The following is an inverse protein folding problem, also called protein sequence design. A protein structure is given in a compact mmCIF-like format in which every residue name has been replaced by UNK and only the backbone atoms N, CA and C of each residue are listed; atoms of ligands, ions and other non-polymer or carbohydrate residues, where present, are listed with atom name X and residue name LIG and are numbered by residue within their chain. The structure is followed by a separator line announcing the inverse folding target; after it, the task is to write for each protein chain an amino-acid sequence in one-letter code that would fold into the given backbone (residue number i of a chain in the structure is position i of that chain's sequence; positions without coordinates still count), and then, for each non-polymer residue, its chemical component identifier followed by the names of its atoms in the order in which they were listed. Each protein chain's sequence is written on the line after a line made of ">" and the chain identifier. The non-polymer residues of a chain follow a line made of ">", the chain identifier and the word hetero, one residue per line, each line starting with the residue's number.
data_IF_939300627065
#
_entry.id   IF_939300627065
#
_cell.length_a   1.000
_cell.length_b   1.000
_cell.length_c   1.000
_cell.angle_alpha   90.00
_cell.angle_beta   90.00
_cell.angle_gamma   90.00
#
_symmetry.space_group_name_H-M   'P 1'
#
loop_
_entity.id
_entity.type
_entity.pdbx_description
1 polymer ?
#
# COMPACT_ATOMS: atom_id res chain seq x y z
N UNK A 1 16.69 3.99 20.02
CA UNK A 1 15.14 5.11 19.34
C UNK A 1 13.88 4.07 19.66
N UNK A 2 13.95 2.70 19.97
CA UNK A 2 12.24 2.30 20.28
C UNK A 2 11.51 3.13 21.78
N UNK A 3 12.25 3.31 22.83
CA UNK A 3 11.47 4.11 23.64
C UNK A 3 11.34 5.86 22.94
N UNK A 4 11.91 5.99 22.30
CA UNK A 4 11.86 7.28 21.45
C UNK A 4 10.27 7.16 20.89
N UNK A 5 10.24 6.32 20.02
CA UNK A 5 8.85 5.51 19.52
C UNK A 5 7.93 4.58 20.13
N UNK A 6 8.59 4.84 21.62
CA UNK A 6 6.95 4.65 21.96
C UNK A 6 5.72 5.96 22.44
N UNK A 7 4.86 5.25 22.82
CA UNK A 7 3.47 6.63 22.83
C UNK A 7 3.58 7.28 24.39
N UNK A 8 4.65 7.13 24.61
CA UNK A 8 5.31 7.75 26.38
C UNK A 8 6.00 9.06 25.21
N UNK A 9 6.01 9.15 24.24
CA UNK A 9 6.87 10.63 23.66
C UNK A 9 5.99 11.07 22.94
N UNK A 10 5.68 12.78 22.98
CA UNK A 10 4.42 13.27 22.89
C UNK A 10 5.33 13.79 21.58
N UNK A 11 6.62 13.71 21.05
CA UNK A 11 6.86 14.18 20.16
C UNK A 11 6.87 13.77 18.83
N UNK A 12 6.16 12.77 18.39
CA UNK A 12 6.14 11.62 17.06
C UNK A 12 4.48 11.69 16.53
N UNK A 13 3.79 12.71 16.84
CA UNK A 13 2.52 12.93 16.66
C UNK A 13 2.38 12.54 14.96
N UNK A 14 1.22 12.02 14.58
CA UNK A 14 0.64 11.94 13.29
C UNK A 14 0.79 13.01 12.19
N UNK A 15 0.24 14.41 12.45
CA UNK A 15 1.00 15.60 11.95
C UNK A 15 2.22 15.87 11.80
N UNK A 16 3.56 15.27 12.66
CA UNK A 16 4.56 15.49 12.57
C UNK A 16 4.79 14.57 11.34
N UNK A 17 4.37 13.68 10.84
CA UNK A 17 4.89 12.62 10.00
C UNK A 17 4.50 13.07 8.71
N UNK A 18 3.18 13.92 8.21
CA UNK A 18 2.87 14.41 7.56
C UNK A 18 3.91 15.42 7.31
N UNK A 19 3.87 16.29 8.19
CA UNK A 19 4.68 17.16 7.67
C UNK A 19 6.18 17.17 7.27
N UNK A 20 6.45 16.14 7.30
CA UNK A 20 8.22 15.51 6.88
C UNK A 20 7.97 14.96 5.87
N UNK A 21 6.88 14.32 5.92
CA UNK A 21 6.56 13.80 4.27
C UNK A 21 6.41 15.21 3.47
N UNK A 22 5.59 16.28 3.44
CA UNK A 22 5.16 17.42 2.70
C UNK A 22 6.86 17.26 2.19
N UNK A 23 7.59 18.11 3.32
CA UNK A 23 8.91 18.06 2.84
C UNK A 23 9.48 17.58 2.42
N UNK A 24 9.51 16.09 2.49
CA UNK A 24 10.02 14.89 1.47
C UNK A 24 9.54 15.54 -0.30
N UNK A 25 8.03 15.61 -0.23
CA UNK A 25 7.31 15.72 -1.55
C UNK A 25 7.72 17.19 -1.96
N UNK A 26 8.05 17.74 -1.17
CA UNK A 26 8.25 19.84 -2.31
C UNK A 26 9.80 19.63 -2.41
N UNK A 27 10.68 18.95 -1.26
CA UNK A 27 12.40 18.58 -1.41
C UNK A 27 12.31 18.00 -3.18
N UNK A 28 11.58 16.65 -3.10
CA UNK A 28 12.27 16.08 -4.54
C UNK A 28 11.37 16.68 -5.75
N UNK A 29 10.18 17.50 -5.59
CA UNK A 29 9.61 18.09 -6.72
C UNK A 29 9.84 19.15 -6.98
N UNK A 30 10.52 20.08 -6.13
CA UNK A 30 10.98 21.82 -6.50
C UNK A 30 12.08 21.64 -7.28
N UNK A 31 12.54 20.65 -7.83
CA UNK A 31 13.82 20.58 -8.96
C UNK A 31 13.36 20.31 -10.38
N UNK A 32 11.96 20.24 -10.56
CA UNK A 32 11.75 19.74 -11.85
C UNK A 32 10.05 20.45 -11.91
N UNK A 33 9.56 21.22 -12.37
CA UNK A 33 8.40 22.05 -12.56
C UNK A 33 7.61 21.54 -14.18
N UNK A 34 6.82 20.51 -13.77
CA UNK A 34 5.68 20.20 -15.01
C UNK A 34 4.42 20.02 -14.36
N UNK A 35 3.07 20.52 -14.81
CA UNK A 35 2.02 20.65 -14.15
C UNK A 35 1.39 19.40 -13.97
N UNK A 36 1.53 17.87 -14.93
CA UNK A 36 1.26 17.15 -14.80
C UNK A 36 2.00 16.20 -13.37
N UNK A 37 3.49 16.17 -12.89
CA UNK A 37 4.21 16.42 -12.27
C UNK A 37 3.33 16.84 -10.80
N UNK A 38 2.97 17.45 -11.04
CA UNK A 38 1.70 18.64 -9.61
C UNK A 38 0.56 17.75 -9.35
N UNK A 39 -0.12 17.46 -10.30
CA UNK A 39 -1.20 16.64 -9.84
C UNK A 39 -1.05 15.57 -9.25
N UNK A 40 0.01 14.81 -9.93
CA UNK A 40 0.44 13.27 -9.54
C UNK A 40 1.36 13.70 -8.33
N UNK A 41 1.75 14.41 -8.00
CA UNK A 41 2.46 14.84 -6.61
C UNK A 41 1.64 15.28 -5.27
N UNK A 42 0.38 15.94 -5.81
CA UNK A 42 -0.69 16.08 -4.81
C UNK A 42 -1.33 14.64 -4.73
N UNK A 43 -1.65 14.03 -5.40
CA UNK A 43 -2.50 12.93 -5.70
C UNK A 43 -1.50 11.88 -4.44
N UNK A 44 -0.44 11.66 -4.89
CA UNK A 44 0.79 10.61 -4.00
C UNK A 44 0.90 11.22 -2.52
N UNK A 45 0.72 12.71 -2.18
CA UNK A 45 1.14 13.06 -1.02
C UNK A 45 -0.25 12.49 -0.47
N UNK A 46 -1.57 13.03 -0.90
CA UNK A 46 -3.16 12.38 0.16
C UNK A 46 -2.48 11.11 0.01
N UNK A 47 -2.43 10.05 -0.80
CA UNK A 47 -2.57 8.97 -0.82
C UNK A 47 -1.63 8.50 0.04
N UNK A 48 -0.19 8.90 0.16
CA UNK A 48 0.60 8.65 1.43
C UNK A 48 0.09 8.87 2.82
N UNK A 49 0.02 10.18 2.56
CA UNK A 49 -0.99 10.72 3.72
C UNK A 49 -2.34 9.97 4.70
N UNK A 50 -3.04 9.49 3.60
CA UNK A 50 -3.81 8.31 4.25
C UNK A 50 -3.68 7.16 4.59
N UNK A 51 -2.42 6.83 4.39
CA UNK A 51 -1.61 5.64 4.95
C UNK A 51 -1.42 6.16 6.16
N UNK A 52 -1.23 7.14 6.89
CA UNK A 52 -1.08 7.38 7.92
C UNK A 52 -2.39 7.23 9.05
N UNK A 53 -3.55 7.35 8.38
CA UNK A 53 -4.55 7.41 8.96
C UNK A 53 -5.14 5.37 9.02
N UNK A 54 -4.48 4.97 7.75
CA UNK A 54 -5.03 3.64 8.10
C UNK A 54 -4.42 2.92 9.06
N UNK A 55 -2.65 3.47 9.76
CA UNK A 55 -2.36 2.60 10.91
C UNK A 55 -3.11 2.67 11.73
N UNK A 56 -3.92 3.63 12.19
CA UNK A 56 -4.80 4.24 13.45
C UNK A 56 -6.51 2.47 13.25
N UNK A 57 -6.85 3.24 12.25
CA UNK A 57 -8.09 2.74 11.72
C UNK A 57 -7.69 0.52 12.10
N UNK A 58 -6.61 0.27 11.14
CA UNK A 58 -6.33 -0.63 11.34
C UNK A 58 -6.20 -1.34 12.84
N UNK A 59 -5.79 -0.40 13.48
CA UNK A 59 -5.21 -0.40 15.20
C UNK A 59 -4.02 -1.86 15.15
N UNK A 60 -3.42 -2.25 14.28
CA UNK A 60 -2.04 -3.42 14.90
C UNK A 60 -0.52 -2.26 15.03
N UNK A 61 -0.98 -1.14 15.96
CA UNK A 61 0.45 -0.44 15.81
C UNK A 61 0.28 -0.51 17.33
N UNK A 62 0.30 -1.73 17.84
CA UNK A 62 0.32 -1.79 19.57
C UNK A 62 0.98 -1.15 20.75
N UNK A 63 0.36 0.51 20.34
CA UNK A 63 0.89 1.46 20.73
C UNK A 63 1.67 2.23 20.83
N UNK A 64 2.90 1.95 19.52
CA UNK A 64 4.28 1.86 19.40
C UNK A 64 3.98 3.41 17.67
N UNK A 65 4.55 4.12 17.92
CA UNK A 65 5.34 4.74 16.32
C UNK A 65 6.21 3.88 15.72
N UNK A 66 6.38 2.73 16.25
CA UNK A 66 7.48 2.48 14.55
C UNK A 66 6.82 1.92 13.64
N UNK A 67 5.63 1.60 13.30
CA UNK A 67 4.86 1.23 12.17
C UNK A 67 4.77 2.69 11.35
N UNK A 68 4.54 3.92 11.98
CA UNK A 68 4.55 5.16 11.10
C UNK A 68 5.56 5.85 10.74
N UNK A 69 6.78 5.52 11.80
CA UNK A 69 8.47 5.71 11.37
C UNK A 69 8.95 4.61 9.77
N UNK A 70 8.72 3.55 10.10
CA UNK A 70 9.12 2.58 9.02
C UNK A 70 8.41 3.00 8.03
N UNK A 71 6.49 3.12 7.97
CA UNK A 71 6.32 3.87 6.40
C UNK A 71 6.21 4.53 5.99
N UNK A 72 7.40 5.53 7.04
CA UNK A 72 8.15 7.39 6.70
C UNK A 72 9.64 6.38 5.84
N UNK A 73 9.81 5.95 6.56
CA UNK A 73 11.83 5.44 5.77
C UNK A 73 11.11 4.59 4.79
N UNK A 74 10.83 3.82 4.07
CA UNK A 74 9.98 3.03 2.95
C UNK A 74 9.51 4.00 1.79
N UNK A 75 8.66 5.22 2.73
CA UNK A 75 8.22 5.67 1.25
C UNK A 75 9.18 6.49 1.06
N UNK A 76 10.26 7.35 1.76
CA UNK A 76 11.02 8.28 1.30
C UNK A 76 12.58 7.35 0.47
N UNK A 77 12.27 6.19 0.70
CA UNK A 77 13.30 5.45 0.40
C UNK A 77 12.97 4.94 -1.22
N UNK A 78 11.51 4.58 -1.33
CA UNK A 78 11.18 4.25 -2.44
C UNK A 78 10.04 4.94 -3.76
N UNK A 79 10.14 6.14 -3.05
CA UNK A 79 9.59 7.53 -4.07
C UNK A 79 10.48 8.02 -4.77
N UNK A 80 10.65 8.23 -5.97
CA UNK A 80 11.83 8.80 -6.48
C UNK A 80 11.70 10.30 -7.17
N UNK A 81 10.36 11.15 -6.68
CA UNK A 81 10.35 12.32 -6.67
C UNK A 81 9.24 12.52 -7.97
N UNK A 82 9.00 11.93 -8.52
CA UNK A 82 8.23 12.23 -9.95
C UNK A 82 7.56 10.58 -10.30
N UNK A 83 6.21 10.57 -9.83
CA UNK A 83 4.92 9.01 -9.65
C UNK A 83 4.53 9.04 -11.13
N UNK A 84 4.55 7.91 -11.39
CA UNK A 84 3.75 7.73 -12.75
C UNK A 84 1.86 7.96 -12.07
N UNK A 85 0.93 8.58 -12.95
CA UNK A 85 -0.39 8.94 -12.12
C UNK A 85 -1.10 7.73 -11.52
N UNK A 86 -1.05 6.87 -12.76
CA UNK A 86 -1.46 5.28 -12.28
C UNK A 86 -0.98 5.20 -10.50
N UNK A 87 -0.15 4.75 -10.28
CA UNK A 87 0.64 4.49 -9.43
C UNK A 87 -0.04 5.58 -7.91
N UNK A 88 -0.14 6.57 -8.27
CA UNK A 88 -0.64 7.79 -7.26
C UNK A 88 -1.77 7.56 -7.11
N UNK A 89 -3.00 7.70 -8.16
CA UNK A 89 -3.84 7.13 -7.72
C UNK A 89 -4.32 5.20 -7.12
N UNK A 90 -3.38 4.41 -7.73
CA UNK A 90 -3.75 3.24 -6.56
C UNK A 90 -3.17 3.38 -5.32
N UNK A 91 -2.20 4.33 -5.00
CA UNK A 91 -1.82 4.82 -3.50
C UNK A 91 -3.01 5.13 -2.81
N UNK A 92 -3.61 6.25 -3.71
CA UNK A 92 -4.56 7.11 -2.91
C UNK A 92 -5.87 6.39 -2.29
N UNK A 93 -6.34 5.46 -3.87
CA UNK A 93 -7.82 4.91 -3.74
C UNK A 93 -7.23 3.36 -3.17
N UNK A 94 -6.13 2.90 -3.11
CA UNK A 94 -5.98 1.24 -1.14
C UNK A 94 -6.04 1.96 -0.59
N UNK A 95 -5.73 3.63 -0.44
CA UNK A 95 -5.76 3.82 1.43
C UNK A 95 -7.10 3.98 1.45
N UNK A 96 -8.15 4.66 1.10
CA UNK A 96 -9.37 4.91 1.19
C UNK A 96 -10.10 3.71 1.08
N UNK A 97 -10.18 2.65 0.13
CA UNK A 97 -10.40 1.14 0.41
C UNK A 97 -10.11 0.64 1.46
N UNK A 98 -8.89 0.67 2.25
CA UNK A 98 -8.38 -0.21 3.13
C UNK A 98 -9.50 1.14 3.90
N UNK A 99 -9.52 1.98 4.79
CA UNK A 99 -10.13 3.06 5.48
C UNK A 99 -11.80 2.58 5.49
N UNK A 100 -12.54 1.92 4.86
CA UNK A 100 -13.61 1.95 4.22
C UNK A 100 -14.06 0.60 5.00
N UNK A 101 -13.35 -0.48 4.50
CA UNK A 101 -12.83 -2.02 5.12
C UNK A 101 -12.66 -2.02 6.36
N UNK A 102 -12.26 -1.11 6.78
CA UNK A 102 -11.73 -1.53 8.47
C UNK A 102 -12.22 -0.92 9.35
N UNK A 103 -13.31 0.41 8.96
CA UNK A 103 -14.52 0.91 10.05
C UNK A 103 -15.04 -0.17 10.85
N UNK A 104 -15.03 0.18 11.83
CA UNK A 104 -15.31 0.02 13.46
C UNK A 104 -16.68 -0.32 13.13
N UNK A 105 -17.76 0.59 12.57
CA UNK A 105 -19.34 0.51 12.11
C UNK A 105 -19.59 -0.25 11.40
N UNK A 106 -20.23 -1.53 11.26
CA UNK A 106 -20.52 -2.45 10.77
C UNK A 106 -21.61 -2.00 9.59
N UNK A 107 -22.61 -0.88 10.12
CA UNK A 107 -23.27 -0.29 8.96
C UNK A 107 -22.71 0.26 8.04
N UNK A 108 -21.81 1.32 8.63
CA UNK A 108 -21.00 2.15 7.49
C UNK A 108 -20.14 0.97 6.44
N UNK A 109 -19.93 0.35 7.09
CA UNK A 109 -18.46 -0.73 6.19
C UNK A 109 -19.72 -1.65 5.43
N UNK A 110 -20.73 -2.28 5.54
CA UNK A 110 -21.75 -2.71 4.95
C UNK A 110 -22.71 -1.73 3.33
N UNK A 111 -22.98 -0.56 4.01
CA UNK A 111 -23.47 0.10 2.89
C UNK A 111 -22.44 1.01 2.12
N UNK A 112 -21.14 0.72 1.95
CA UNK A 112 -20.40 1.61 1.56
C UNK A 112 -19.38 0.56 0.70
N UNK A 113 -20.10 -0.44 -0.15
CA UNK A 113 -19.48 -1.50 -0.79
C UNK A 113 -19.59 -0.60 -2.45
N UNK A 114 -20.98 -0.40 -2.40
CA UNK A 114 -20.84 0.29 -3.90
C UNK A 114 -20.01 1.60 -4.12
N UNK A 115 -19.52 2.35 -3.10
CA UNK A 115 -18.67 3.39 -3.70
C UNK A 115 -17.24 2.60 -3.83
N UNK A 116 -16.83 1.21 -2.61
CA UNK A 116 -15.99 0.52 -2.75
C UNK A 116 -15.69 -0.01 -4.35
N UNK A 117 -16.87 -0.14 -4.72
CA UNK A 117 -16.98 -0.77 -6.25
C UNK A 117 -16.51 0.08 -7.34
N UNK A 118 -16.94 1.48 -6.97
CA UNK A 118 -16.95 2.34 -7.66
C UNK A 118 -15.34 3.01 -8.05
N UNK A 119 -15.08 2.97 -6.73
CA UNK A 119 -13.10 3.09 -6.58
C UNK A 119 -12.13 2.38 -6.86
N UNK A 120 -12.73 0.76 -6.90
CA UNK A 120 -12.14 0.07 -7.86
C UNK A 120 -11.94 -0.01 -9.60
N UNK A 121 -13.16 0.13 -9.86
CA UNK A 121 -13.01 0.80 -11.36
C UNK A 121 -12.49 1.94 -11.75
N UNK A 122 -12.34 3.05 -10.93
CA UNK A 122 -12.00 4.16 -11.17
C UNK A 122 -10.62 3.71 -11.04
N UNK A 123 -9.82 2.85 -9.69
CA UNK A 123 -8.09 2.98 -10.09
C UNK A 123 -7.95 2.02 -11.06
N UNK A 124 -8.84 1.06 -11.59
CA UNK A 124 -8.71 0.14 -12.73
C UNK A 124 -8.47 0.92 -13.87
N UNK A 125 -9.18 1.85 -14.26
CA UNK A 125 -9.36 2.90 -14.92
C UNK A 125 -7.45 3.54 -15.33
N UNK A 126 -7.18 4.24 -14.36
CA UNK A 126 -5.83 4.78 -13.98
C UNK A 126 -4.78 3.65 -14.38
N UNK A 127 -5.01 2.54 -13.72
CA UNK A 127 -3.96 1.48 -13.52
C UNK A 127 -4.74 0.07 -13.46
N UNK A 128 -4.34 -0.26 -14.67
CA UNK A 128 -5.55 -2.09 -15.02
C UNK A 128 -4.19 -3.19 -13.89
N UNK A 129 -3.53 -2.62 -14.15
CA UNK A 129 -2.87 -3.45 -13.40
C UNK A 129 -2.77 -4.33 -11.73
N UNK A 130 -3.83 -3.44 -11.21
CA UNK A 130 -4.62 -3.58 -9.80
C UNK A 130 -5.85 -4.26 -9.81
N UNK A 131 -5.85 -4.60 -10.86
CA UNK A 131 -6.77 -6.01 -10.79
C UNK A 131 -6.90 -7.35 -9.64
N UNK A 132 -5.39 -7.33 -9.11
CA UNK A 132 -6.23 -8.03 -7.88
C UNK A 132 -6.83 -8.00 -6.36
N UNK A 133 -7.13 -6.19 -6.36
CA UNK A 133 -7.66 -5.74 -5.39
C UNK A 133 -8.91 -5.78 -5.42
N UNK A 134 -9.32 -6.17 -6.83
CA UNK A 134 -10.77 -6.92 -6.87
C UNK A 134 -11.26 -7.57 -5.58
N UNK A 135 -10.04 -8.59 -6.25
CA UNK A 135 -10.41 -10.34 -5.58
C UNK A 135 -9.96 -10.21 -4.23
N UNK A 136 -8.94 -9.36 -3.66
CA UNK A 136 -9.34 -8.91 -2.23
C UNK A 136 -10.13 -8.41 -1.51
N UNK A 137 -11.37 -7.29 -2.41
CA UNK A 137 -12.42 -7.10 -1.59
C UNK A 137 -13.48 -8.06 -1.71
N UNK A 138 -13.27 -9.02 -2.81
CA UNK A 138 -14.19 -10.12 -2.87
C UNK A 138 -14.25 -11.22 -1.89
N UNK A 139 -12.74 -11.34 -1.63
CA UNK A 139 -12.57 -12.69 -0.42
C UNK A 139 -12.76 -11.58 1.11
N UNK A 140 -12.33 -10.37 1.13
CA UNK A 140 -12.78 -9.57 2.49
C UNK A 140 -14.59 -9.47 2.36
N UNK A 141 -15.36 -9.56 1.49
CA UNK A 141 -16.58 -9.53 1.47
C UNK A 141 -16.93 -10.89 1.96
N UNK A 142 -16.41 -12.80 1.36
CA UNK A 142 -16.19 -14.09 2.17
C UNK A 142 -16.64 -13.70 3.50
N UNK A 143 -14.88 -13.16 4.28
CA UNK A 143 -14.51 -13.23 5.14
C UNK A 143 -15.69 -12.44 6.14
N UNK A 144 -16.36 -11.76 6.25
CA UNK A 144 -16.97 -10.48 6.75
C UNK A 144 -18.63 -10.32 6.57
N UNK A 145 -18.99 -10.67 5.78
CA UNK A 145 -20.76 -10.31 5.49
C UNK A 145 -21.64 -11.49 5.89
N UNK A 146 -22.56 -11.39 6.47
CA UNK A 146 -23.77 -12.40 6.55
C UNK A 146 -24.59 -12.54 5.50
N UNK A 147 -24.67 -11.37 4.15
CA UNK A 147 -25.60 -11.75 3.38
C UNK A 147 -24.38 -11.31 2.10
N UNK A 148 -23.31 -12.06 1.76
CA UNK A 148 -22.58 -12.42 0.59
C UNK A 148 -22.99 -11.98 -0.45
N UNK A 149 -24.24 -12.84 -0.93
CA UNK A 149 -24.40 -12.68 -2.92
C UNK A 149 -24.86 -10.62 -3.12
N UNK A 150 -25.89 -10.31 -1.43
CA UNK A 150 -25.98 -8.81 -1.93
C UNK A 150 -25.00 -8.03 -1.60
N UNK A 151 -24.10 -8.01 -1.15
CA UNK A 151 -23.11 -7.58 -0.64
C UNK A 151 -21.41 -7.36 -2.01
N UNK A 152 -21.55 -8.44 -2.43
CA UNK A 152 -20.90 -8.77 -3.70
C UNK A 152 -21.69 -8.10 -4.84
N UNK A 153 -22.69 -8.51 -5.02
CA UNK A 153 -23.80 -7.18 -6.05
C UNK A 153 -23.64 -5.96 -5.57
N UNK A 154 -23.88 -5.45 -4.34
CA UNK A 154 -23.65 -3.94 -4.42
C UNK A 154 -22.15 -3.33 -4.71
N UNK A 155 -20.82 -4.69 -4.81
CA UNK A 155 -19.88 -4.01 -5.15
C UNK A 155 -19.90 -3.67 -6.74
N UNK A 156 -20.08 -4.73 -7.54
CA UNK A 156 -20.56 -5.24 -9.23
C UNK A 156 -21.34 -3.94 -9.30
N UNK A 157 -22.79 -3.61 -8.66
CA UNK A 157 -23.13 -2.32 -9.42
C UNK A 157 -22.45 -1.43 -9.00
N UNK A 158 -21.13 -1.24 -8.21
CA UNK A 158 -20.49 0.08 -8.37
C UNK A 158 -19.40 0.28 -9.10
N UNK A 159 -18.99 -0.82 -9.90
CA UNK A 159 -18.08 -1.38 -11.11
C UNK A 159 -18.51 -0.75 -11.99
N UNK A 160 -20.22 -1.36 -12.32
CA UNK A 160 -20.49 -0.73 -13.37
C UNK A 160 -21.42 0.45 -13.61
N UNK A 161 -21.56 1.47 -12.71
CA UNK A 161 -22.08 2.44 -12.41
C UNK A 161 -20.94 3.68 -13.26
N UNK A 162 -19.75 2.85 -12.81
CA UNK A 162 -18.24 3.57 -13.66
C UNK A 162 -18.05 2.99 -14.86
N UNK A 163 -18.29 1.93 -15.08
CA UNK A 163 -18.22 1.49 -16.65
C UNK A 163 -19.03 2.23 -17.31
N UNK A 164 -20.37 2.36 -17.17
CA UNK A 164 -21.75 3.14 -17.63
C UNK A 164 -21.29 4.51 -18.12
N UNK A 165 -20.65 5.44 -16.67
CA UNK A 165 -20.28 6.86 -17.08
C UNK A 165 -19.24 6.79 -18.03
N UNK A 166 -17.67 5.89 -18.15
CA UNK A 166 -16.52 5.98 -18.27
C UNK A 166 -17.39 5.55 -20.14
N UNK A 167 -17.68 4.67 -20.49
CA UNK A 167 -18.62 4.48 -22.19
C UNK A 167 -19.18 5.45 -22.49
N UNK A 168 -20.24 5.94 -21.83
CA UNK A 168 -20.90 7.42 -22.06
C UNK A 168 -20.46 8.21 -22.29
N UNK A 169 -19.27 8.57 -21.60
CA UNK A 169 -18.03 9.87 -22.00
C UNK A 169 -17.84 9.38 -23.58
N UNK A 170 -16.93 8.38 -24.03
CA UNK A 170 -16.27 7.85 -25.05
C UNK A 170 -17.16 7.31 -25.79
N UNK A 171 -18.70 7.37 -25.66
CA UNK A 171 -19.43 7.27 -26.71
C UNK A 171 -19.69 8.64 -27.36
N UNK A 172 -19.85 9.51 -26.37
CA UNK A 172 -19.68 11.24 -26.85
C UNK A 172 -18.49 11.99 -27.21
N UNK A 173 -17.83 11.26 -26.98
CA UNK A 173 -15.95 11.83 -27.47
C UNK A 173 -16.12 10.94 -29.11
N UNK A 174 -16.66 10.55 -29.29
CA UNK A 174 -16.59 9.21 -30.74
C UNK A 174 -15.30 8.35 -30.69
N UNK A 175 -15.10 7.90 -29.19
CA UNK A 175 -14.20 6.61 -29.01
C UNK A 175 -14.85 5.53 -29.40
N UNK A 176 -14.21 4.94 -30.85
CA UNK A 176 -14.84 3.56 -31.54
C UNK A 176 -13.95 2.84 -31.61
N UNK A 177 -13.01 2.93 -30.34
CA UNK A 177 -11.86 1.43 -30.72
C UNK A 177 -11.43 1.46 -28.95
N UNK A 178 -11.71 0.13 -29.13
CA UNK A 178 -10.44 -0.48 -27.30
C UNK A 178 -9.43 -0.45 -27.24
N UNK A 179 -8.23 -0.02 -26.32
CA UNK A 179 -7.28 -0.09 -26.15
C UNK A 179 -6.86 -1.30 -25.65
N UNK A 180 -5.89 -2.44 -26.32
CA UNK A 180 -6.14 -3.39 -25.88
C UNK A 180 -5.11 -3.63 -24.33
N UNK A 181 -4.20 -2.20 -23.93
CA UNK A 181 -3.55 -2.34 -23.06
C UNK A 181 -4.45 -2.45 -21.40
N UNK A 182 -5.76 -2.07 -21.68
CA UNK A 182 -6.34 -1.91 -20.35
C UNK A 182 -6.98 -3.76 -20.19
N UNK A 183 -6.57 -4.52 -21.21
CA UNK A 183 -6.62 -6.04 -20.45
C UNK A 183 -5.44 -6.36 -20.04
N UNK A 184 -5.59 -6.65 -18.41
CA UNK A 184 -4.58 -6.63 -17.52
C UNK A 184 -3.93 -8.35 -17.87
N UNK A 185 -4.62 -9.24 -18.58
CA UNK A 185 -4.12 -10.50 -19.04
C UNK A 185 -3.09 -10.59 -20.08
N UNK A 186 -3.35 -9.17 -20.88
CA UNK A 186 -1.80 -9.45 -21.92
C UNK A 186 -0.80 -8.85 -21.39
N UNK A 187 0.33 -8.99 -22.00
CA UNK A 187 1.61 -8.22 -21.43
C UNK A 187 1.92 -8.19 -20.44
N UNK A 188 1.78 -9.39 -19.42
CA UNK A 188 2.82 -9.37 -18.19
C UNK A 188 4.45 -8.92 -18.27
N UNK A 189 4.99 -8.31 -17.67
CA UNK A 189 5.98 -7.75 -17.51
C UNK A 189 7.03 -7.92 -16.29
N UNK A 190 6.99 -9.52 -16.07
CA UNK A 190 7.70 -9.78 -14.82
C UNK A 190 9.16 -9.61 -15.10
N UNK A 191 9.56 -9.16 -14.10
CA UNK A 191 11.28 -8.49 -13.85
C UNK A 191 12.11 -9.36 -14.23
N UNK A 192 12.97 -8.93 -15.20
CA UNK A 192 13.82 -9.46 -15.75
C UNK A 192 15.55 -9.46 -15.16
N UNK A 193 15.16 -7.66 -14.53
CA UNK A 193 16.93 -7.56 -13.62
C UNK A 193 16.68 -7.27 -12.46
N UNK A 194 16.96 -8.19 -10.89
CA UNK A 194 16.93 -8.33 -10.03
C UNK A 194 18.15 -7.33 -9.31
N UNK A 195 19.10 -6.64 -9.99
CA UNK A 195 20.16 -6.48 -9.27
C UNK A 195 20.14 -5.01 -7.94
N UNK A 196 18.71 -4.13 -8.35
CA UNK A 196 18.15 -3.42 -7.47
C UNK A 196 17.79 -3.98 -6.15
N UNK A 197 17.02 -5.14 -6.38
CA UNK A 197 16.19 -5.90 -5.25
C UNK A 197 16.80 -6.30 -3.98
N UNK A 198 18.66 -6.50 -4.69
CA UNK A 198 19.12 -7.59 -4.08
C UNK A 198 19.71 -6.64 -2.64
N UNK A 199 19.26 -5.63 -2.66
CA UNK A 199 19.74 -4.58 -1.24
C UNK A 199 18.69 -4.74 -0.25
N UNK A 200 17.16 -4.98 -1.18
CA UNK A 200 16.07 -5.41 -0.33
C UNK A 200 15.38 -6.89 0.23
N UNK A 201 16.57 -7.61 0.02
CA UNK A 201 16.27 -9.52 0.41
C UNK A 201 16.72 -9.41 1.49
N UNK A 202 17.40 -8.80 2.26
CA UNK A 202 17.08 -9.31 3.66
C UNK A 202 15.94 -8.95 4.46
N UNK A 203 15.11 -7.49 4.07
CA UNK A 203 14.39 -7.45 4.47
C UNK A 203 13.18 -8.40 3.77
N UNK A 204 12.93 -8.90 2.63
CA UNK A 204 12.46 -9.98 1.95
C UNK A 204 12.08 -10.97 2.89
N UNK A 205 13.39 -11.55 3.49
CA UNK A 205 13.90 -12.32 4.75
C UNK A 205 13.36 -12.20 5.86
N UNK A 206 13.40 -10.88 6.56
CA UNK A 206 12.89 -10.46 7.50
C UNK A 206 10.90 -10.77 7.64
N UNK A 207 10.59 -10.18 6.15
CA UNK A 207 9.22 -10.42 5.70
C UNK A 207 8.41 -12.13 5.74
N UNK A 208 9.73 -12.77 5.57
CA UNK A 208 8.94 -14.00 5.30
C UNK A 208 9.30 -14.45 6.52
N UNK A 209 9.88 -14.36 7.49
CA UNK A 209 10.32 -14.35 8.81
C UNK A 209 9.03 -13.89 9.91
N UNK A 210 8.85 -13.14 9.39
CA UNK A 210 7.64 -12.30 10.18
C UNK A 210 6.14 -13.10 9.74
N UNK A 211 5.91 -13.36 8.25
CA UNK A 211 4.78 -14.49 8.08
C UNK A 211 4.58 -15.48 9.01
N UNK A 212 6.32 -16.52 8.90
CA UNK A 212 6.39 -17.68 9.53
C UNK A 212 5.75 -17.61 11.12
N UNK A 213 6.39 -16.76 11.73
CA UNK A 213 6.80 -16.60 13.04
C UNK A 213 4.99 -16.36 13.64
N UNK A 214 4.77 -15.58 12.64
CA UNK A 214 2.92 -15.20 12.98
C UNK A 214 2.27 -16.34 13.37
N UNK A 215 2.50 -17.08 12.44
CA UNK A 215 1.50 -18.36 12.34
C UNK A 215 2.28 -19.54 13.22
N UNK A 216 3.23 -19.36 13.66
CA UNK A 216 3.74 -20.77 14.59
C UNK A 216 2.95 -19.66 16.08
N UNK A 217 2.91 -18.52 16.45
CA UNK A 217 1.82 -17.89 17.55
C UNK A 217 0.37 -17.85 16.86
N UNK A 218 0.08 -18.58 16.00
CA UNK A 218 -1.29 -17.90 15.67
C UNK A 218 -2.37 -18.33 16.89
N UNK A 219 -2.39 -19.66 17.55
CA UNK A 219 -3.52 -19.75 18.41
C UNK A 219 -3.47 -19.05 19.76
N UNK A 220 -1.94 -18.50 19.80
CA UNK A 220 -2.23 -17.57 21.08
C UNK A 220 -3.00 -15.76 21.24
N UNK A 221 -2.89 -16.00 19.77
CA UNK A 221 -3.38 -14.41 18.98
C UNK A 221 -5.32 -14.64 19.60
N UNK A 222 -5.61 -13.53 19.90
CA UNK A 222 -6.63 -12.99 20.01
C UNK A 222 -7.98 -12.81 18.31
N UNK A 223 -8.69 -13.56 18.22
CA UNK A 223 -9.63 -13.51 16.83
C UNK A 223 -9.61 -12.20 16.93
N UNK A 224 -9.48 -11.27 16.95
CA UNK A 224 -9.14 -9.47 16.86
C UNK A 224 -8.15 -9.32 15.52
N UNK A 225 -6.94 -9.60 16.53
CA UNK A 225 -5.60 -9.76 16.14
C UNK A 225 -5.43 -10.76 15.02
N UNK A 226 -5.99 -12.00 15.19
CA UNK A 226 -6.34 -12.91 14.02
C UNK A 226 -6.46 -12.49 12.67
N UNK A 227 -7.82 -11.73 12.86
CA UNK A 227 -8.49 -10.87 11.85
C UNK A 227 -7.82 -9.90 11.40
N UNK A 228 -7.46 -9.13 11.87
CA UNK A 228 -7.06 -7.73 10.99
C UNK A 228 -5.61 -7.95 10.45
N UNK A 229 -4.78 -9.25 11.16
CA UNK A 229 -3.34 -9.58 10.56
C UNK A 229 -3.68 -10.21 8.98
N UNK A 230 -4.52 -11.41 9.18
CA UNK A 230 -4.65 -11.82 8.09
C UNK A 230 -5.37 -11.21 6.83
N UNK A 231 -6.43 -10.45 7.01
CA UNK A 231 -6.88 -9.32 6.21
C UNK A 231 -5.67 -7.81 5.66
N UNK A 232 -4.62 -7.70 6.44
CA UNK A 232 -2.94 -7.59 5.90
C UNK A 232 -2.62 -8.39 4.79
N UNK A 233 -2.56 -9.75 5.11
CA UNK A 233 -1.99 -10.60 4.54
C UNK A 233 -2.31 -11.08 3.26
N UNK A 234 -3.91 -10.75 3.41
CA UNK A 234 -4.51 -10.70 1.75
C UNK A 234 -4.54 -9.63 0.75
N UNK A 235 -4.12 -8.27 1.70
CA UNK A 235 -3.71 -7.21 0.86
C UNK A 235 -2.61 -7.28 0.25
N UNK A 236 -2.04 -8.17 1.10
CA UNK A 236 -0.23 -8.10 0.84
C UNK A 236 -0.14 -8.91 -0.34
N UNK A 237 -0.76 -10.22 -0.39
CA UNK A 237 -0.76 -11.13 -1.32
C UNK A 237 -1.51 -10.14 -2.88
N UNK A 238 -2.42 -9.35 -2.72
CA UNK A 238 -2.99 -8.77 -3.72
C UNK A 238 -2.08 -7.60 -4.56
N UNK A 239 -1.05 -6.83 -3.44
CA UNK A 239 -0.21 -5.84 -4.22
C UNK A 239 1.42 -6.58 -4.56
N UNK A 240 1.19 -7.99 -3.99
CA UNK A 240 2.47 -8.83 -4.59
C UNK A 240 1.92 -9.16 -6.31
N UNK A 241 1.28 -9.45 -6.17
CA UNK A 241 0.62 -10.34 -7.34
C UNK A 241 1.17 -9.09 -8.74
N UNK A 242 0.40 -7.67 -8.43
CA UNK A 242 0.74 -6.95 -8.85
C UNK A 242 1.79 -6.57 -9.45
N UNK A 243 2.86 -6.59 -8.22
CA UNK A 243 4.39 -6.12 -8.53
C UNK A 243 4.73 -7.53 -9.36
N UNK A 244 5.00 -8.62 -9.16
CA UNK A 244 5.45 -9.74 -9.59
C UNK A 244 5.21 -9.55 -10.84
N UNK A 245 3.64 -9.52 -11.33
CA UNK A 245 3.38 -9.35 -12.95
C UNK A 245 3.81 -8.52 -13.74
N UNK A 246 3.79 -6.97 -12.99
CA UNK A 246 3.99 -5.67 -13.94
C UNK A 246 4.46 -4.54 -13.64
N UNK A 247 5.58 -4.82 -12.50
CA UNK A 247 6.88 -3.99 -12.17
C UNK A 247 7.65 -3.96 -13.28
N UNK A 248 8.18 -4.77 -13.58
CA UNK A 248 9.70 -4.91 -14.62
C UNK A 248 10.36 -4.09 -14.10
N UNK A 249 10.86 -3.02 -14.85
CA UNK A 249 12.01 -1.83 -14.46
C UNK A 249 11.45 -0.68 -13.48
N UNK A 250 10.01 -0.71 -13.11
CA UNK A 250 9.29 0.55 -12.50
C UNK A 250 9.65 0.15 -11.19
N UNK A 251 10.41 0.31 -10.15
CA UNK A 251 10.71 -0.37 -8.78
C UNK A 251 9.30 0.86 -7.91
N UNK A 252 8.53 1.54 -8.67
CA UNK A 252 7.77 2.76 -7.99
C UNK A 252 6.60 1.63 -7.29
N UNK A 253 6.35 1.12 -8.45
CA UNK A 253 5.13 -0.18 -7.84
C UNK A 253 5.33 -0.88 -6.15
N UNK A 254 6.55 -0.74 -5.63
CA UNK A 254 7.27 -1.18 -4.02
C UNK A 254 6.26 -0.27 -3.45
N UNK A 255 6.27 0.88 -3.88
CA UNK A 255 5.59 2.09 -2.77
C UNK A 255 3.71 1.17 -2.52
N UNK A 256 3.31 0.66 -2.87
CA UNK A 256 2.29 0.00 -3.06
C UNK A 256 2.28 -1.14 -1.50
N UNK A 257 3.45 -1.79 -1.67
CA UNK A 257 3.53 -2.53 -0.41
C UNK A 257 3.93 -2.17 0.89
N UNK A 258 4.41 -0.24 0.82
CA UNK A 258 4.30 0.37 1.63
C UNK A 258 3.68 0.52 3.33
N UNK A 259 2.82 0.37 2.98
CA UNK A 259 1.81 0.08 4.27
C UNK A 259 1.98 -1.17 5.10
N UNK A 260 1.59 -2.56 3.88
CA UNK A 260 1.69 -3.66 4.52
C UNK A 260 3.12 -3.81 5.59
N UNK A 261 3.58 -3.77 4.42
CA UNK A 261 5.38 -4.01 5.24
C UNK A 261 5.47 -3.33 6.27
N UNK A 262 5.21 -2.10 6.79
CA UNK A 262 5.38 -1.50 7.30
C UNK A 262 4.66 -2.00 9.45
N UNK A 263 3.97 -2.33 8.45
CA UNK A 263 2.48 -2.98 9.99
C UNK A 263 3.54 -4.71 10.24
N UNK A 264 3.95 -5.08 9.68
CA UNK A 264 4.78 -6.83 9.29
C UNK A 264 5.79 -6.72 9.89
N UNK A 265 6.50 -5.69 9.65
CA UNK A 265 7.53 -5.40 10.27
C UNK A 265 8.32 -4.90 11.40
N UNK A 266 6.96 -3.88 11.90
CA UNK A 266 6.68 -3.42 12.97
C UNK A 266 6.51 -3.85 14.12
N UNK A 267 5.60 -5.31 13.64
CA UNK A 267 4.88 -6.47 14.37
C UNK A 267 5.95 -7.46 15.07
N UNK A 268 7.02 -7.81 13.69
CA UNK A 268 7.93 -8.26 14.23
C UNK A 268 8.68 -8.02 15.24
N UNK A 269 9.52 -6.75 14.46
CA UNK A 269 10.21 -6.26 15.34
C UNK A 269 10.07 -5.92 16.99
N UNK A 270 8.87 -5.78 17.31
CA UNK A 270 8.03 -5.45 18.63
C UNK A 270 8.30 -6.46 19.47
N UNK A 271 7.97 -7.79 18.57
CA UNK A 271 8.02 -9.36 19.82
C UNK A 271 9.17 -9.86 19.58
N UNK A 272 10.43 -9.41 18.96
CA UNK A 272 11.81 -10.01 19.08
C UNK A 272 12.03 -10.08 20.55
N UNK A 273 12.94 -11.07 21.53
CA UNK A 273 12.68 -11.09 22.37
C UNK A 273 14.22 -10.33 23.42
N UNK A 274 15.41 -9.83 22.68
CA UNK A 274 15.70 -9.15 23.33
C UNK A 274 15.82 -7.12 22.86
N UNK A 275 16.05 -6.67 23.68
CA UNK A 275 16.25 -5.16 23.20
C UNK A 275 17.39 -5.10 22.15
N UNK A 276 18.13 -4.96 21.93
CA UNK A 276 19.25 -4.80 21.35
C UNK A 276 18.94 -5.41 19.83
N UNK A 277 18.60 -6.52 19.72
CA UNK A 277 17.87 -7.53 18.33
C UNK A 277 16.47 -6.34 18.07
N UNK A 278 16.16 -5.89 18.69
CA UNK A 278 14.89 -4.84 18.18
C UNK A 278 15.75 -3.36 17.04
N UNK A 279 16.45 -2.96 18.01
CA UNK A 279 17.28 -1.78 17.28
C UNK A 279 17.58 -2.19 16.40
N UNK A 280 18.89 -3.17 16.78
CA UNK A 280 19.39 -3.45 15.26
C UNK A 280 18.97 -4.12 13.98
N UNK A 281 17.49 -4.78 13.93
CA UNK A 281 16.71 -4.98 13.09
C UNK A 281 15.81 -3.77 12.61
N UNK A 282 15.92 -2.80 13.13
CA UNK A 282 15.63 -1.58 12.64
C UNK A 282 16.63 -0.48 12.11
N UNK A 283 17.97 -1.10 12.70
CA UNK A 283 18.89 -0.10 11.71
C UNK A 283 19.39 -0.23 10.36
N UNK A 284 19.08 -2.23 10.15
CA UNK A 284 19.60 -2.83 9.55
C UNK A 284 18.60 -2.25 7.99
N UNK A 285 16.98 -2.63 8.79
CA UNK A 285 16.00 -1.82 7.96
C UNK A 285 16.17 -0.71 7.06
N UNK A 286 16.28 0.32 8.39
CA UNK A 286 16.96 1.57 7.39
C UNK A 286 18.09 1.82 7.24
N UNK A 287 19.39 1.12 6.92
CA UNK A 287 20.45 0.94 6.21
C UNK A 287 20.00 0.09 4.85
N UNK A 288 19.20 -0.75 4.62
CA UNK A 288 19.07 -1.50 3.13
C UNK A 288 18.08 -0.26 2.85
N UNK A 289 17.28 0.30 3.24
CA UNK A 289 16.25 1.20 2.45
C UNK A 289 16.97 2.26 1.91
N UNK A 290 18.22 3.19 3.09
CA UNK A 290 19.37 4.32 2.05
C UNK A 290 20.27 3.60 1.12
N UNK A 291 20.79 2.28 1.27
CA UNK A 291 21.57 2.12 0.14
C UNK A 291 20.56 1.67 -0.97
N UNK A 292 19.58 1.37 -0.91
CA UNK A 292 18.55 1.41 -2.18
C UNK A 292 18.08 2.58 -2.70
N UNK A 293 17.88 3.45 -1.68
CA UNK A 293 17.93 4.72 -2.89
C UNK A 293 18.95 5.34 -3.28
N UNK A 294 19.56 5.10 -2.16
CA UNK A 294 21.64 5.43 -3.08
C UNK A 294 21.91 4.78 -4.38
N UNK A 295 21.94 3.90 -4.65
CA UNK A 295 21.92 2.98 -5.84
C UNK A 295 20.71 3.11 -6.55
N UNK A 296 19.59 3.21 -6.67
CA UNK A 296 18.68 3.80 -7.67
C UNK A 296 19.43 5.41 -8.12
N UNK A 297 19.51 6.30 -7.11
CA UNK A 297 20.31 7.91 -7.76
C UNK A 297 21.14 7.71 -8.46
N UNK A 298 22.60 6.67 -7.79
CA UNK A 298 23.41 6.79 -8.75
C UNK A 298 23.45 5.80 -9.96
N UNK A 299 22.57 4.89 -9.94
CA UNK A 299 22.30 4.01 -11.42
C UNK A 299 23.88 2.92 -10.56
N UNK A 300 24.54 2.63 -9.50
CA UNK A 300 25.16 1.03 -8.95
C UNK A 300 24.41 0.34 -9.61
N UNK A 301 24.87 0.01 -10.90
CA UNK A 301 24.61 -1.55 -11.56
C UNK A 301 25.78 -2.04 -11.22
N UNK A 302 25.22 -3.32 -10.60
CA UNK A 302 26.60 -4.32 -9.92
C UNK A 302 26.21 -5.59 -10.97
#
# INVERSE_FOLDING_TARGET
>A
MFRLLSKESNIFSIPVYIGVLLLIVIGFNFLDFNTLDVISAIITFAGVALGYFCFNSIALNYQTHLPLFLYTAIVFALYPGNLDIGIAVALFTNSIILLMLTNTDMTVRKNSYILIGAILALNFIFLPTTWPMAFFVILHIFGTSDRIGLHVFRLFFGIFLIAISYFGVAYLLGMNSWDPRYFPFSNFRPMTDYSMLIWLSPIALMLIYAVWDHFNHFNQKSPTSKFKYSFILVFTIAQLITIILYMGTTYEYLLLLALPVSIILSRMLKFLSKYWMKEAGLWLIIFLLMIFKLAAFYNFNL
#
